data_IF_385938264032
#
_entry.id   IF_385938264032
#
_cell.length_a   1.000
_cell.length_b   1.000
_cell.length_c   1.000
_cell.angle_alpha   90.00
_cell.angle_beta   90.00
_cell.angle_gamma   90.00
#
_symmetry.space_group_name_H-M   'P 1'
#
loop_
_entity.id
_entity.type
_entity.pdbx_description
1 polymer ?
#
# COMPACT_ATOMS: atom_id res chain seq x y z
N UNK A 1 -16.59 -20.01 -4.94
CA UNK A 1 -15.85 -18.68 -5.84
C UNK A 1 -14.92 -17.87 -4.23
N UNK A 2 -13.39 -18.22 -5.33
CA UNK A 2 -12.34 -17.52 -4.69
C UNK A 2 -12.92 -15.40 -4.11
N UNK A 3 -12.74 -15.09 -3.21
CA UNK A 3 -13.23 -13.67 -2.94
C UNK A 3 -12.33 -13.23 -1.96
N UNK A 4 -11.41 -11.93 -3.04
CA UNK A 4 -10.86 -11.06 -2.86
C UNK A 4 -11.17 -9.80 -2.23
N UNK A 5 -10.82 -9.04 -0.84
CA UNK A 5 -11.05 -7.84 -0.68
C UNK A 5 -9.31 -7.10 0.07
N UNK A 6 -9.45 -6.05 -1.13
CA UNK A 6 -8.78 -5.02 -0.99
C UNK A 6 -8.67 -4.08 -0.38
N UNK A 7 -7.81 -3.50 0.86
CA UNK A 7 -7.72 -2.77 1.74
C UNK A 7 -6.35 -1.65 1.71
N UNK A 8 -6.96 -0.43 1.78
CA UNK A 8 -5.27 0.30 1.86
C UNK A 8 -5.99 1.77 1.55
N UNK A 9 -5.22 2.59 0.71
CA UNK A 9 -5.17 3.81 0.42
C UNK A 9 -5.58 3.96 -0.89
N UNK A 10 -4.74 4.71 -1.74
CA UNK A 10 -4.55 5.40 -3.28
C UNK A 10 -3.88 4.32 -4.74
N UNK A 11 -2.92 3.29 -3.38
CA UNK A 11 -2.00 2.51 -4.14
C UNK A 11 -2.65 1.71 -4.55
N UNK A 12 -3.81 0.88 -4.03
CA UNK A 12 -4.58 -0.12 -3.31
C UNK A 12 -5.88 0.02 -4.42
N UNK A 13 -6.29 1.46 -4.29
CA UNK A 13 -7.74 1.79 -5.05
C UNK A 13 -6.89 2.15 -6.81
N UNK A 14 -5.65 1.55 -7.18
CA UNK A 14 -5.21 1.74 -8.13
C UNK A 14 -4.24 2.92 -8.97
N UNK A 15 -4.63 4.44 -8.23
CA UNK A 15 -4.34 5.48 -8.96
C UNK A 15 -2.92 5.42 -9.80
N UNK A 16 -2.90 6.14 -10.95
CA UNK A 16 -1.55 5.96 -11.63
C UNK A 16 -1.89 5.21 -13.12
N UNK A 17 -3.21 3.91 -12.69
CA UNK A 17 -3.36 3.12 -13.75
C UNK A 17 -5.05 3.15 -14.06
N UNK A 18 -4.89 4.67 -15.16
CA UNK A 18 -6.89 4.93 -15.41
C UNK A 18 -7.18 3.81 -15.90
N UNK A 19 -8.28 3.39 -16.18
CA UNK A 19 -9.21 2.81 -16.84
C UNK A 19 -9.56 3.50 -18.24
N UNK A 20 -8.48 3.30 -19.51
CA UNK A 20 -9.04 4.08 -20.66
C UNK A 20 -10.64 3.40 -21.30
N UNK A 21 -11.62 4.19 -21.70
CA UNK A 21 -12.84 3.58 -22.27
C UNK A 21 -12.22 3.07 -24.00
N UNK A 22 -12.30 1.39 -24.00
CA UNK A 22 -12.17 0.84 -25.29
C UNK A 22 -12.41 1.86 -26.92
N UNK A 23 -11.53 1.83 -27.23
CA UNK A 23 -11.92 2.88 -28.75
C UNK A 23 -11.74 1.74 -29.55
N UNK A 24 -13.17 1.23 -29.43
CA UNK A 24 -13.77 1.06 -30.90
C UNK A 24 -12.12 0.03 -31.49
N UNK A 25 -12.67 -1.40 -31.13
CA UNK A 25 -11.78 -2.41 -31.70
C UNK A 25 -12.16 -4.21 -31.40
N UNK A 26 -13.33 -4.16 -31.66
CA UNK A 26 -13.48 -6.05 -31.98
C UNK A 26 -14.42 -6.22 -30.60
N UNK A 27 -14.71 -7.24 -30.47
CA UNK A 27 -15.73 -8.00 -29.43
C UNK A 27 -15.06 -8.15 -28.27
N UNK A 28 -14.71 -7.64 -27.58
CA UNK A 28 -13.64 -7.88 -26.24
C UNK A 28 -14.53 -8.48 -25.71
N UNK A 29 -14.63 -9.82 -24.73
CA UNK A 29 -14.89 -10.22 -23.82
C UNK A 29 -15.16 -9.47 -22.21
N UNK A 30 -16.16 -8.78 -21.84
CA UNK A 30 -16.79 -7.86 -21.22
C UNK A 30 -16.39 -8.67 -19.59
N UNK A 31 -15.16 -8.22 -19.36
CA UNK A 31 -14.70 -8.54 -17.69
C UNK A 31 -15.36 -7.29 -17.35
N UNK A 32 -16.52 -8.56 -16.23
CA UNK A 32 -17.71 -7.72 -15.38
C UNK A 32 -16.77 -6.48 -14.56
N UNK A 33 -17.78 -5.75 -13.99
CA UNK A 33 -17.28 -4.20 -13.70
C UNK A 33 -16.93 -5.07 -11.98
N UNK A 34 -15.54 -4.58 -11.69
CA UNK A 34 -14.82 -4.40 -10.57
C UNK A 34 -15.53 -3.54 -9.48
N UNK A 35 -17.18 -3.66 -8.82
CA UNK A 35 -17.70 -3.15 -7.90
C UNK A 35 -16.41 -1.92 -7.06
N UNK A 36 -16.53 -1.22 -7.61
CA UNK A 36 -16.05 0.23 -6.76
C UNK A 36 -16.87 0.85 -5.96
N UNK A 37 -17.11 0.55 -4.40
CA UNK A 37 -18.22 1.20 -3.95
C UNK A 37 -17.96 2.72 -3.78
N UNK A 38 -18.46 3.29 -4.44
CA UNK A 38 -18.77 5.02 -4.44
C UNK A 38 -17.76 5.62 -5.81
N UNK A 39 -17.54 4.68 -6.73
CA UNK A 39 -16.91 5.65 -7.72
C UNK A 39 -18.15 5.68 -9.11
N UNK A 40 -17.79 7.01 -9.27
CA UNK A 40 -18.90 7.06 -10.55
C UNK A 40 -18.62 6.74 -11.71
N UNK A 41 -19.44 5.73 -13.12
CA UNK A 41 -19.44 5.28 -13.59
C UNK A 41 -18.52 6.15 -14.93
N UNK A 42 -16.79 5.89 -15.35
CA UNK A 42 -16.27 6.38 -16.50
C UNK A 42 -15.21 7.11 -16.08
N UNK A 43 -14.80 7.34 -14.87
CA UNK A 43 -13.09 7.75 -14.43
C UNK A 43 -12.75 6.75 -13.17
N UNK A 44 -12.49 5.00 -13.37
CA UNK A 44 -12.05 4.37 -12.62
C UNK A 44 -10.44 4.16 -12.90
N UNK A 45 -10.07 3.56 -11.71
CA UNK A 45 -8.39 3.10 -11.54
C UNK A 45 -8.48 1.67 -11.79
N UNK A 46 -7.69 0.74 -12.91
CA UNK A 46 -7.67 -0.75 -12.49
C UNK A 46 -6.92 -1.09 -11.55
N UNK A 47 -5.70 -0.98 -11.44
CA UNK A 47 -4.54 -0.62 -10.14
C UNK A 47 -3.99 -2.56 -10.26
N UNK A 48 -3.18 -2.24 -9.33
CA UNK A 48 -2.53 -3.88 -8.76
C UNK A 48 -4.00 -5.33 -8.50
N UNK A 49 -4.57 -4.70 -7.70
CA UNK A 49 -5.92 -5.70 -6.90
C UNK A 49 -6.19 -6.30 -8.44
N UNK A 50 -7.13 -5.41 -9.02
CA UNK A 50 -7.81 -5.67 -10.58
C UNK A 50 -7.13 -6.59 -11.06
N UNK A 51 -5.90 -6.27 -11.40
CA UNK A 51 -5.16 -6.94 -11.91
C UNK A 51 -4.31 -7.95 -11.58
N UNK A 52 -4.27 -8.04 -10.28
CA UNK A 52 -4.01 -9.66 -9.69
C UNK A 52 -5.31 -10.47 -9.78
N UNK A 53 -6.07 -9.89 -9.39
CA UNK A 53 -7.82 -11.03 -9.52
C UNK A 53 -7.50 -11.37 -10.67
N UNK A 54 -7.47 -10.90 -12.49
CA UNK A 54 -7.51 -11.56 -13.33
C UNK A 54 -6.90 -12.45 -13.35
N UNK A 55 -5.53 -12.61 -12.76
CA UNK A 55 -4.42 -14.16 -12.49
C UNK A 55 -5.06 -14.76 -11.64
N UNK A 56 -5.77 -14.86 -10.60
CA UNK A 56 -6.79 -15.19 -9.74
C UNK A 56 -7.87 -16.19 -10.44
N UNK A 57 -7.50 -15.84 -11.43
CA UNK A 57 -9.12 -17.42 -12.28
C UNK A 57 -10.69 -15.87 -11.67
N UNK A 58 -10.47 -14.53 -12.06
CA UNK A 58 -11.71 -14.10 -11.68
C UNK A 58 -12.22 -14.15 -9.99
N UNK A 59 -11.75 -13.62 -9.18
CA UNK A 59 -12.37 -13.98 -7.76
C UNK A 59 -13.03 -12.92 -7.79
N UNK A 60 -14.35 -13.02 -7.00
CA UNK A 60 -15.24 -11.71 -6.14
C UNK A 60 -14.29 -10.47 -6.17
N UNK A 61 -13.61 -9.29 -6.52
CA UNK A 61 -12.89 -8.20 -5.84
C UNK A 61 -13.78 -7.46 -5.40
N UNK A 62 -13.31 -7.46 -4.40
CA UNK A 62 -13.55 -5.81 -3.45
C UNK A 62 -13.02 -4.84 -3.23
N UNK A 63 -12.72 -4.04 -3.49
CA UNK A 63 -11.85 -2.90 -3.41
C UNK A 63 -12.37 -1.79 -2.65
N UNK A 64 -11.69 -2.04 -1.15
CA UNK A 64 -12.21 -1.48 -0.39
C UNK A 64 -11.57 0.06 -0.15
N UNK A 65 -10.39 0.05 -0.50
CA UNK A 65 -9.29 0.92 -0.56
C UNK A 65 -9.62 2.53 -0.71
N UNK A 66 -9.59 4.30 -0.42
CA UNK A 66 -10.14 5.16 -0.11
C UNK A 66 -8.40 5.87 -0.44
N UNK A 67 -8.74 7.06 -1.30
CA UNK A 67 -7.47 7.72 -1.01
C UNK A 67 -7.32 8.58 -0.03
N UNK A 68 -6.03 8.08 -0.09
CA UNK A 68 -5.17 8.96 1.22
C UNK A 68 -5.77 8.65 2.76
N UNK A 69 -5.83 7.16 3.07
CA UNK A 69 -6.23 6.62 3.79
C UNK A 69 -4.89 6.85 4.62
N UNK A 70 -4.70 6.80 6.24
CA UNK A 70 -4.08 5.88 6.97
C UNK A 70 -4.32 4.88 7.50
N UNK A 71 -3.66 3.94 8.38
CA UNK A 71 -3.76 2.52 8.92
C UNK A 71 -4.87 2.60 9.71
N UNK A 72 -5.15 3.91 10.67
CA UNK A 72 -6.59 3.73 11.36
C UNK A 72 -7.66 4.71 10.36
N UNK A 73 -7.62 4.70 9.49
CA UNK A 73 -8.58 4.64 8.92
C UNK A 73 -9.01 3.41 8.09
N UNK A 74 -8.06 2.53 7.78
CA UNK A 74 -8.08 1.14 7.47
C UNK A 74 -9.12 -0.11 8.39
N UNK A 75 -8.37 0.52 9.22
CA UNK A 75 -8.94 -0.27 10.36
C UNK A 75 -10.37 0.31 11.38
N UNK A 76 -10.19 1.35 11.03
CA UNK A 76 -11.87 2.20 11.47
C UNK A 76 -13.17 1.83 10.33
N UNK A 77 -12.67 2.04 8.97
CA UNK A 77 -13.78 2.15 8.15
C UNK A 77 -14.02 0.78 7.64
N UNK A 78 -12.39 0.27 7.17
CA UNK A 78 -12.61 -0.90 5.80
C UNK A 78 -12.55 -1.89 6.20
N UNK A 79 -12.20 -2.14 7.39
CA UNK A 79 -11.71 -3.83 8.22
C UNK A 79 -13.16 -4.25 8.12
N UNK A 80 -14.07 -3.65 8.98
CA UNK A 80 -15.35 -3.70 9.61
C UNK A 80 -16.17 -4.64 8.01
N UNK A 81 -16.01 -4.03 7.07
CA UNK A 81 -16.32 -4.33 5.79
C UNK A 81 -15.64 -5.49 5.25
N UNK A 82 -14.58 -5.71 5.15
CA UNK A 82 -13.64 -6.46 5.25
C UNK A 82 -13.96 -7.89 5.92
N UNK A 83 -14.44 -7.92 6.92
CA UNK A 83 -14.85 -8.66 7.72
C UNK A 83 -16.32 -9.43 7.63
N UNK A 84 -17.27 -8.40 6.77
CA UNK A 84 -18.75 -8.53 6.50
C UNK A 84 -18.64 -9.23 5.45
N UNK A 85 -17.52 -9.01 4.47
CA UNK A 85 -17.45 -9.93 3.21
C UNK A 85 -16.69 -11.49 3.47
N UNK A 86 -16.15 -11.69 4.54
CA UNK A 86 -15.50 -12.70 4.45
C UNK A 86 -14.56 -13.20 3.37
N UNK A 87 -13.44 -12.47 3.41
CA UNK A 87 -12.64 -12.64 1.56
C UNK A 87 -11.63 -13.82 1.68
N UNK A 88 -11.67 -14.82 0.87
CA UNK A 88 -10.55 -15.70 1.44
C UNK A 88 -9.14 -15.60 1.11
N UNK A 89 -9.02 -14.42 0.56
CA UNK A 89 -7.89 -13.36 0.33
C UNK A 89 -8.12 -12.04 1.14
N UNK A 90 -7.54 -11.34 1.49
CA UNK A 90 -7.19 -10.00 1.84
C UNK A 90 -5.85 -9.40 1.80
N UNK A 91 -5.55 -8.05 1.26
CA UNK A 91 -4.76 -7.52 1.49
C UNK A 91 -4.92 -5.87 2.04
N UNK A 92 -4.06 -5.56 2.84
CA UNK A 92 -3.33 -4.98 4.15
C UNK A 92 -2.30 -3.79 3.12
N UNK A 93 -2.16 -2.87 2.63
CA UNK A 93 -1.43 -2.04 1.78
C UNK A 93 -1.59 -0.34 1.67
N UNK A 94 -1.03 0.19 2.88
CA UNK A 94 -1.11 1.02 3.27
C UNK A 94 0.08 1.66 3.88
N UNK A 95 0.00 3.38 4.20
CA UNK A 95 1.21 3.65 5.31
C UNK A 95 2.18 4.70 4.77
N UNK A 96 2.00 4.75 3.14
CA UNK A 96 2.71 6.11 2.72
C UNK A 96 2.17 7.52 2.67
N UNK A 97 0.69 7.20 3.43
CA UNK A 97 0.48 8.82 3.57
C UNK A 97 0.51 9.16 5.38
N UNK A 98 0.74 7.82 6.44
CA UNK A 98 0.72 7.85 7.67
C UNK A 98 2.32 8.52 7.54
N UNK A 99 3.23 8.08 6.80
CA UNK A 99 4.88 8.58 6.78
C UNK A 99 4.55 10.38 6.49
N UNK A 100 3.70 10.23 5.80
CA UNK A 100 3.10 11.96 5.61
C UNK A 100 2.78 13.00 6.08
N UNK A 101 2.81 12.57 6.96
CA UNK A 101 1.23 13.30 8.33
C UNK A 101 2.39 13.94 9.48
N UNK A 102 2.18 14.84 9.67
CA UNK A 102 2.71 15.78 11.00
C UNK A 102 2.60 15.19 12.10
N UNK A 103 1.87 14.46 12.51
CA UNK A 103 1.25 13.39 13.76
C UNK A 103 2.01 11.82 13.49
N UNK A 104 2.67 11.50 12.98
CA UNK A 104 3.75 10.42 12.58
C UNK A 104 3.61 9.62 13.72
N UNK A 105 2.95 8.45 14.00
CA UNK A 105 2.95 7.62 14.90
C UNK A 105 3.64 6.04 14.83
N UNK A 106 4.51 5.85 15.04
CA UNK A 106 4.43 3.97 14.84
C UNK A 106 4.37 3.55 15.95
N UNK A 107 3.73 3.56 17.18
CA UNK A 107 3.17 2.28 17.64
C UNK A 107 1.90 2.74 17.77
N UNK A 108 1.02 3.38 17.67
CA UNK A 108 -0.49 3.97 17.11
C UNK A 108 -0.24 2.67 15.60
N UNK A 109 0.29 3.02 14.70
CA UNK A 109 0.36 2.23 13.57
C UNK A 109 0.69 0.79 13.62
N UNK A 110 1.38 0.29 14.48
CA UNK A 110 1.30 -1.03 15.00
C UNK A 110 0.28 -1.72 15.49
N UNK A 111 -0.74 -0.99 16.60
CA UNK A 111 -1.45 -1.37 16.70
C UNK A 111 -2.72 -1.65 16.00
N UNK A 112 -2.72 -0.79 15.53
CA UNK A 112 -3.66 -1.08 14.08
C UNK A 112 -3.30 -2.02 13.13
N UNK A 113 -2.14 -2.06 12.45
CA UNK A 113 -2.00 -3.15 11.92
C UNK A 113 -1.98 -4.43 11.95
N UNK A 114 -1.49 -4.62 13.35
CA UNK A 114 -1.85 -5.68 14.28
C UNK A 114 -3.36 -6.02 14.70
N UNK A 115 -4.14 -5.51 14.58
CA UNK A 115 -5.60 -5.58 14.78
C UNK A 115 -6.30 -5.82 13.54
N UNK A 116 -5.88 -5.04 12.92
CA UNK A 116 -6.58 -5.27 11.45
C UNK A 116 -6.33 -6.77 10.75
N UNK A 117 -4.33 -6.61 10.49
CA UNK A 117 -4.54 -8.34 9.71
C UNK A 117 -4.51 -9.80 10.75
N UNK A 118 -4.56 -9.35 11.93
CA UNK A 118 -5.10 -10.49 13.12
C UNK A 118 -6.56 -10.75 12.88
N UNK A 119 -7.75 -9.59 12.77
CA UNK A 119 -8.71 -9.97 12.72
C UNK A 119 -9.04 -10.80 11.28
N UNK A 120 -8.70 -10.03 9.85
CA UNK A 120 -8.77 -10.80 8.81
C UNK A 120 -7.90 -12.27 8.94
N UNK A 121 -6.73 -12.54 9.79
CA UNK A 121 -6.37 -14.10 9.50
C UNK A 121 -7.50 -14.92 10.46
N UNK A 122 -7.90 -14.15 11.87
CA UNK A 122 -8.63 -14.93 12.67
C UNK A 122 -10.28 -15.04 11.47
N UNK A 123 -10.30 -14.44 10.61
CA UNK A 123 -11.30 -14.68 9.93
C UNK A 123 -11.28 -15.97 8.65
N UNK A 124 -9.85 -16.26 8.58
CA UNK A 124 -9.48 -17.09 7.55
C UNK A 124 -8.98 -17.00 6.75
N UNK A 125 -8.86 -15.60 6.51
CA UNK A 125 -8.46 -15.09 4.99
C UNK A 125 -7.13 -15.45 5.25
N UNK A 126 -6.23 -15.46 3.69
CA UNK A 126 -4.64 -15.14 3.56
C UNK A 126 -4.76 -13.63 3.27
N UNK A 127 -3.86 -13.43 3.83
CA UNK A 127 -3.20 -11.86 4.02
C UNK A 127 -2.27 -11.66 3.52
N UNK A 128 -2.25 -10.79 2.44
CA UNK A 128 -1.35 -9.91 1.72
C UNK A 128 -0.46 -9.00 2.39
N UNK A 129 0.55 -8.36 2.39
CA UNK A 129 1.06 -7.46 3.15
C UNK A 129 2.32 -6.83 2.40
N UNK A 130 2.47 -5.70 2.67
CA UNK A 130 3.84 -5.13 1.73
C UNK A 130 4.79 -4.34 2.71
N UNK A 131 6.09 -4.38 2.36
CA UNK A 131 7.04 -3.07 2.80
C UNK A 131 7.49 -2.39 1.77
N UNK A 132 6.84 -1.04 2.22
CA UNK A 132 6.63 0.07 1.36
C UNK A 132 8.12 0.54 0.79
N UNK A 133 8.21 1.24 -0.20
CA UNK A 133 9.63 1.71 -0.64
C UNK A 133 9.75 2.92 -0.38
N UNK A 134 10.97 3.29 -0.21
CA UNK A 134 11.71 4.83 0.26
C UNK A 134 10.80 5.98 -0.35
N UNK A 135 10.11 6.91 0.32
CA UNK A 135 9.58 7.96 -0.52
C UNK A 135 10.47 9.11 -1.26
N UNK A 136 11.39 8.91 -0.35
CA UNK A 136 13.09 10.20 -0.47
C UNK A 136 13.33 9.86 -1.88
N UNK A 137 13.65 8.18 -1.68
CA UNK A 137 14.14 7.78 -3.17
C UNK A 137 13.07 7.85 -4.63
N UNK A 138 12.24 7.78 -3.76
CA UNK A 138 11.06 7.59 -5.13
C UNK A 138 10.39 9.14 -5.71
N UNK A 139 10.54 10.26 -4.62
CA UNK A 139 10.33 11.41 -4.80
C UNK A 139 11.76 12.32 -5.39
N UNK A 140 12.59 11.64 -5.40
CA UNK A 140 13.87 12.25 -5.78
C UNK A 140 14.45 13.48 -5.14
N UNK A 141 13.96 14.15 -3.80
CA UNK A 141 13.98 15.36 -2.94
C UNK A 141 15.26 15.33 -2.14
N UNK A 142 15.27 16.47 -1.88
CA UNK A 142 16.96 16.58 -1.37
C UNK A 142 17.18 15.62 -0.19
N UNK A 143 18.86 15.20 -0.01
CA UNK A 143 18.57 14.58 1.26
C UNK A 143 18.26 14.87 2.72
N UNK A 144 18.22 16.26 2.54
CA UNK A 144 17.85 16.69 4.05
C UNK A 144 16.53 16.52 4.48
N UNK A 145 15.34 16.26 3.15
CA UNK A 145 14.03 15.63 3.21
C UNK A 145 14.02 14.84 3.23
N UNK A 146 14.96 13.77 2.28
CA UNK A 146 14.33 12.38 1.83
C UNK A 146 14.90 11.68 3.39
N UNK A 147 16.12 11.95 3.95
CA UNK A 147 16.27 11.19 5.26
C UNK A 147 15.53 11.33 6.34
N UNK A 148 14.67 12.07 7.06
CA UNK A 148 13.32 11.76 7.54
C UNK A 148 12.11 10.63 7.32
N UNK A 149 11.90 10.98 6.03
CA UNK A 149 10.71 10.37 5.19
C UNK A 149 11.33 9.09 5.13
N UNK A 150 12.75 8.67 4.88
CA UNK A 150 13.25 7.10 4.73
C UNK A 150 12.99 6.72 6.12
N UNK A 151 13.48 7.80 7.32
CA UNK A 151 13.23 7.08 8.65
C UNK A 151 12.09 6.63 9.11
N UNK A 152 10.70 6.77 8.76
CA UNK A 152 9.90 6.98 8.84
C UNK A 152 9.43 5.77 7.71
N UNK A 153 9.36 5.62 7.17
CA UNK A 153 9.18 4.34 6.01
C UNK A 153 9.93 3.34 7.06
N UNK A 154 10.96 3.23 7.28
CA UNK A 154 11.97 2.36 7.48
C UNK A 154 11.41 1.89 9.28
N UNK A 155 10.61 2.63 9.64
CA UNK A 155 10.07 2.34 10.86
C UNK A 155 8.54 1.80 10.77
N UNK A 156 8.05 2.13 9.84
CA UNK A 156 6.81 1.09 9.14
C UNK A 156 6.70 -0.24 8.67
N UNK A 157 8.14 -0.37 8.08
CA UNK A 157 8.59 -1.57 7.59
C UNK A 157 8.69 -2.50 8.50
N UNK A 158 9.77 -1.59 9.52
CA UNK A 158 9.78 -2.78 10.87
C UNK A 158 8.87 -3.28 11.29
N UNK A 159 7.54 -2.29 11.44
CA UNK A 159 6.69 -2.73 12.30
C UNK A 159 5.66 -3.66 11.09
N UNK A 160 5.37 -3.69 9.71
CA UNK A 160 5.04 -4.65 8.92
C UNK A 160 5.70 -5.73 9.06
N UNK A 161 6.65 -6.18 9.18
CA UNK A 161 7.56 -7.28 9.56
C UNK A 161 7.33 -7.89 10.06
N UNK A 162 7.24 -7.45 10.89
CA UNK A 162 6.75 -8.02 12.83
C UNK A 162 5.10 -8.25 12.76
N UNK A 163 4.21 -8.04 11.77
CA UNK A 163 3.36 -8.16 11.67
C UNK A 163 2.88 -9.52 10.88
N UNK A 164 3.49 -9.32 9.68
CA UNK A 164 4.04 -10.34 8.50
C UNK A 164 4.37 -11.70 8.99
N UNK A 165 5.18 -11.46 10.07
CA UNK A 165 5.71 -12.54 10.82
C UNK A 165 4.89 -13.29 11.57
N UNK A 166 4.54 -12.79 12.51
CA UNK A 166 3.67 -12.52 13.54
C UNK A 166 1.91 -13.43 13.07
N UNK A 167 1.57 -12.96 12.22
CA UNK A 167 0.44 -14.12 11.15
C UNK A 167 0.56 -14.45 10.06
N UNK A 168 1.68 -14.87 9.80
CA UNK A 168 2.06 -15.73 8.51
C UNK A 168 1.84 -15.27 7.56
N UNK A 169 1.42 -13.79 6.96
CA UNK A 169 1.61 -13.19 5.62
C UNK A 169 1.82 -13.08 4.52
N UNK A 170 1.10 -13.20 3.52
CA UNK A 170 2.55 -13.52 2.24
C UNK A 170 2.63 -11.82 1.97
N UNK A 171 4.26 -11.69 2.08
CA UNK A 171 5.03 -10.45 2.64
C UNK A 171 5.72 -10.10 1.30
N UNK A 172 5.00 -8.79 0.42
CA UNK A 172 6.20 -8.17 -0.35
C UNK A 172 7.08 -7.30 0.14
N UNK A 173 8.55 -7.14 -0.15
CA UNK A 173 9.42 -6.85 0.09
C UNK A 173 10.10 -5.91 -0.96
N UNK A 174 8.91 -5.15 -1.42
CA UNK A 174 8.96 -3.57 -2.15
C UNK A 174 9.37 -2.59 -1.95
N UNK A 175 10.77 -2.49 -0.99
CA UNK A 175 11.58 -1.47 -0.42
C UNK A 175 12.95 -1.95 -0.43
N UNK A 176 12.96 -3.88 -1.00
CA UNK A 176 14.55 -4.58 -1.16
C UNK A 176 14.20 -4.57 -2.63
N UNK A 177 13.37 -5.03 -3.48
CA UNK A 177 12.86 -5.49 -4.86
C UNK A 177 13.66 -3.72 -5.62
N UNK A 178 14.60 -4.30 -6.57
CA UNK A 178 15.23 -3.26 -7.23
C UNK A 178 14.69 -2.27 -8.19
N UNK A 179 13.91 -3.11 -9.04
CA UNK A 179 12.63 -2.85 -9.69
C UNK A 179 11.62 -2.15 -9.80
N UNK A 180 11.66 -1.96 -7.88
CA UNK A 180 10.52 -0.77 -7.52
C UNK A 180 11.04 0.46 -8.12
N UNK A 181 12.07 0.67 -7.89
CA UNK A 181 13.15 1.81 -8.45
C UNK A 181 12.98 2.36 -9.31
N UNK A 182 13.00 1.43 -10.46
CA UNK A 182 12.70 2.33 -11.93
C UNK A 182 11.66 3.65 -11.75
N UNK A 183 12.41 4.50 -12.43
CA UNK A 183 11.48 5.86 -12.89
C UNK A 183 10.20 5.12 -13.71
N UNK A 184 10.07 4.06 -14.37
CA UNK A 184 9.12 3.92 -15.12
C UNK A 184 8.24 2.79 -14.33
N UNK A 185 8.15 2.94 -13.09
CA UNK A 185 7.16 2.29 -12.18
C UNK A 185 6.18 3.11 -11.87
N UNK A 186 6.67 4.53 -11.50
CA UNK A 186 5.84 5.28 -10.87
C UNK A 186 5.31 6.93 -11.87
N UNK A 187 4.21 7.06 -11.68
CA UNK A 187 3.73 7.91 -12.20
C UNK A 187 4.31 9.67 -12.49
N UNK A 188 3.97 10.68 -12.80
CA UNK A 188 4.64 12.13 -13.05
C UNK A 188 4.54 12.77 -11.60
N UNK A 189 3.88 11.96 -10.69
CA UNK A 189 3.98 12.31 -9.15
C UNK A 189 5.06 11.65 -8.72
N UNK A 190 5.42 10.66 -8.87
CA UNK A 190 6.53 9.81 -8.33
C UNK A 190 5.61 9.36 -6.94
N UNK A 191 4.54 8.96 -6.70
CA UNK A 191 4.14 8.79 -5.47
C UNK A 191 2.90 7.60 -6.28
N UNK A 192 2.18 7.96 -6.73
CA UNK A 192 1.73 6.62 -7.29
C UNK A 192 1.90 5.67 -8.20
N UNK A 193 2.08 4.49 -8.36
CA UNK A 193 2.68 3.33 -9.45
C UNK A 193 1.51 3.86 -10.63
N UNK A 194 2.71 3.55 -11.64
CA UNK A 194 1.90 3.65 -12.95
C UNK A 194 1.64 2.28 -13.47
N UNK A 195 0.86 2.34 -14.60
CA UNK A 195 0.89 1.04 -14.95
C UNK A 195 1.95 -0.03 -15.46
N UNK A 196 2.71 0.13 -14.95
CA UNK A 196 4.18 -0.57 -15.08
C UNK A 196 4.44 -1.04 -13.50
N UNK A 197 4.18 0.07 -12.90
CA UNK A 197 4.51 -0.09 -11.34
C UNK A 197 2.92 -1.14 -10.69
N UNK A 198 2.31 -0.81 -11.29
CA UNK A 198 0.73 -1.93 -10.54
C UNK A 198 0.75 -2.97 -11.29
N UNK A 199 1.08 -3.16 -12.34
CA UNK A 199 1.66 -4.82 -13.15
C UNK A 199 3.28 -5.38 -12.18
N UNK A 200 3.89 -4.79 -11.66
CA UNK A 200 4.55 -5.28 -11.10
C UNK A 200 4.70 -6.07 -9.57
N UNK A 201 3.78 -4.81 -9.00
CA UNK A 201 3.04 -5.36 -7.84
C UNK A 201 2.19 -6.66 -7.63
N UNK A 202 1.34 -6.57 -8.90
CA UNK A 202 0.26 -7.38 -8.92
C UNK A 202 0.72 -8.96 -9.47
N UNK A 203 2.16 -8.79 -10.25
CA UNK A 203 3.03 -10.46 -10.65
C UNK A 203 3.93 -10.79 -9.48
N UNK A 204 4.06 -9.76 -7.79
CA UNK A 204 5.38 -9.86 -7.00
C UNK A 204 3.92 -10.92 -6.43
N UNK A 205 2.50 -10.10 -6.21
CA UNK A 205 1.32 -11.23 -5.20
C UNK A 205 1.42 -12.38 -5.26
N UNK A 206 1.18 -12.21 -7.23
CA UNK A 206 0.57 -13.54 -7.54
C UNK A 206 1.49 -14.88 -7.67
N UNK A 207 3.22 -14.32 -7.97
CA UNK A 207 4.44 -15.39 -7.26
C UNK A 207 3.98 -15.94 -6.00
N UNK A 208 3.88 -14.74 -5.01
CA UNK A 208 3.87 -15.34 -3.47
C UNK A 208 2.76 -16.19 -3.56
N UNK A 209 1.46 -15.94 -4.02
CA UNK A 209 0.46 -16.87 -3.83
C UNK A 209 0.35 -18.12 -4.48
N UNK A 210 1.66 -18.09 -5.95
CA UNK A 210 1.39 -19.19 -6.61
C UNK A 210 2.50 -20.36 -6.01
N UNK A 211 3.86 -19.63 -4.90
CA UNK A 211 4.25 -20.57 -4.18
C UNK A 211 3.92 -20.50 -2.86
N UNK A 212 2.78 -20.04 -2.07
CA UNK A 212 2.20 -20.31 -1.41
C UNK A 212 0.95 -21.44 -1.61
N UNK A 213 1.36 -22.17 -2.48
CA UNK A 213 0.20 -23.28 -3.40
C UNK A 213 -0.92 -22.73 -3.43
N UNK A 214 -1.85 -21.63 -3.72
CA UNK A 214 -2.65 -21.48 -4.21
C UNK A 214 -2.85 -21.59 -5.57
N UNK A 215 -4.37 -22.22 -6.22
CA UNK A 215 -4.45 -22.02 -7.72
C UNK A 215 -4.88 -20.63 -8.21
N UNK A 216 -3.67 -20.74 -9.41
CA UNK A 216 -3.59 -19.09 -10.18
C UNK A 216 -3.35 -19.70 -11.68
N UNK A 217 -4.12 -18.42 -11.85
CA UNK A 217 -4.04 -18.65 -13.37
C UNK A 217 -2.76 -17.87 -14.36
N UNK A 218 -2.62 -17.50 -15.55
CA UNK A 218 -1.47 -17.19 -16.09
C UNK A 218 -1.24 -15.61 -15.23
N UNK A 219 -0.13 -15.42 -15.01
CA UNK A 219 0.58 -14.37 -14.44
C UNK A 219 0.52 -12.81 -15.31
N UNK A 220 0.05 -11.95 -14.11
CA UNK A 220 -0.72 -10.96 -15.31
C UNK A 220 0.42 -9.83 -16.15
N UNK A 221 0.20 -9.73 -17.31
CA UNK A 221 1.28 -9.73 -18.32
C UNK A 221 2.06 -8.27 -17.60
N UNK A 222 3.23 -8.28 -17.94
CA UNK A 222 4.57 -6.77 -17.31
C UNK A 222 4.50 -6.58 -18.17
N UNK A 223 4.11 -5.96 -19.68
CA UNK A 223 4.10 -5.03 -20.52
C UNK A 223 3.37 -4.07 -20.16
N UNK A 224 3.24 -2.70 -20.34
CA UNK A 224 1.70 -2.07 -20.29
C UNK A 224 0.95 -1.96 -20.94
N UNK A 225 -0.30 -1.55 -21.22
CA UNK A 225 -1.15 -1.85 -22.76
C UNK A 225 -1.35 -0.44 -22.85
N UNK A 226 -0.73 0.53 -22.20
CA UNK A 226 -0.81 1.98 -22.36
C UNK A 226 0.51 2.92 -22.62
N UNK A 227 0.71 3.63 -23.72
CA UNK A 227 1.82 4.31 -24.00
C UNK A 227 2.06 5.40 -23.16
N UNK A 228 3.46 5.21 -22.32
CA UNK A 228 3.70 6.08 -21.16
C UNK A 228 3.29 7.45 -21.38
N UNK A 229 3.37 8.35 -20.74
CA UNK A 229 3.09 9.71 -20.56
C UNK A 229 4.29 10.56 -21.50
N UNK A 230 4.02 11.18 -22.11
CA UNK A 230 5.08 12.56 -22.88
C UNK A 230 5.62 13.36 -21.48
N UNK A 231 6.60 13.42 -21.76
CA UNK A 231 7.54 14.02 -21.22
C UNK A 231 6.81 15.81 -20.92
N UNK A 232 6.02 16.14 -22.10
CA UNK A 232 5.13 17.31 -21.69
C UNK A 232 3.77 17.20 -20.87
N UNK A 233 3.56 15.69 -21.13
CA UNK A 233 2.19 15.44 -20.42
C UNK A 233 2.70 15.54 -18.88
N UNK A 234 3.96 15.25 -18.57
CA UNK A 234 4.46 14.98 -17.04
C UNK A 234 4.95 16.42 -16.64
N UNK A 235 5.37 17.49 -17.63
CA UNK A 235 5.71 18.83 -16.81
C UNK A 235 4.03 19.51 -16.80
N UNK A 236 3.26 19.18 -17.54
CA UNK A 236 2.02 19.83 -17.76
C UNK A 236 0.96 19.44 -16.10
N UNK A 237 1.38 18.05 -15.95
CA UNK A 237 0.82 17.76 -14.56
C UNK A 237 0.99 18.33 -13.77
N UNK A 238 3.16 18.14 -13.85
CA UNK A 238 3.51 18.84 -12.54
C UNK A 238 3.36 20.64 -12.65
N UNK A 239 3.17 21.53 -13.71
CA UNK A 239 3.04 22.76 -13.20
C UNK A 239 1.43 23.10 -13.11
N UNK A 240 0.48 22.07 -13.12
CA UNK A 240 -1.07 22.29 -13.05
C UNK A 240 -1.44 21.63 -11.72
N UNK A 241 -1.74 20.42 -11.65
CA UNK A 241 -2.06 19.45 -10.34
C UNK A 241 -1.04 18.90 -9.79
N UNK A 242 0.22 18.88 -10.09
CA UNK A 242 1.59 19.02 -9.17
C UNK A 242 1.79 19.74 -8.38
N UNK A 243 1.30 21.19 -8.97
CA UNK A 243 1.83 22.38 -8.03
C UNK A 243 0.20 22.57 -6.68
N UNK A 244 -0.32 21.94 -7.02
CA UNK A 244 -1.92 22.41 -6.42
C UNK A 244 -2.08 21.48 -5.08
N UNK A 245 -1.15 20.21 -5.57
CA UNK A 245 -1.49 18.74 -4.84
C UNK A 245 -0.15 19.30 -3.73
N UNK A 246 0.69 19.60 -3.79
CA UNK A 246 2.19 20.00 -2.92
C UNK A 246 1.66 21.58 -1.89
N UNK A 247 1.24 21.98 -2.85
CA UNK A 247 0.78 23.33 -1.71
C UNK A 247 -0.16 22.79 -1.32
N UNK A 248 -1.46 21.92 -1.43
CA UNK A 248 -2.14 21.63 -0.24
C UNK A 248 -1.58 20.44 0.94
N UNK A 249 -0.66 19.91 0.57
CA UNK A 249 0.59 19.02 1.35
C UNK A 249 1.57 19.81 2.22
N UNK A 250 2.15 20.81 1.48
CA UNK A 250 2.88 22.01 1.91
C UNK A 250 2.40 22.65 3.23
N UNK A 251 0.95 22.90 3.51
CA UNK A 251 0.46 23.29 4.76
C UNK A 251 0.73 22.04 6.02
N UNK A 252 0.48 21.01 5.67
CA UNK A 252 0.85 20.19 6.59
C UNK A 252 2.18 19.57 6.74
N UNK A 253 2.55 19.19 5.48
CA UNK A 253 4.21 18.35 5.71
C UNK A 253 4.92 18.93 5.93
N UNK A 254 5.35 20.25 5.23
CA UNK A 254 6.13 21.05 5.25
C UNK A 254 6.81 21.54 6.43
N UNK A 255 5.55 22.19 7.70
CA UNK A 255 6.37 22.30 8.61
C UNK A 255 6.93 21.27 9.53
N UNK A 256 6.00 19.87 9.62
CA UNK A 256 6.57 18.92 9.82
C UNK A 256 8.25 18.64 9.63
N UNK A 257 8.28 18.43 8.11
CA UNK A 257 9.46 18.13 7.44
C UNK A 257 10.67 18.71 7.76
N UNK A 258 10.25 20.00 7.87
CA UNK A 258 11.14 21.31 7.76
C UNK A 258 11.63 20.99 9.86
N UNK A 259 10.76 21.14 10.43
CA UNK A 259 11.16 20.90 12.64
C UNK A 259 11.43 19.64 11.94
N UNK A 260 11.81 18.52 11.80
CA UNK A 260 12.62 17.07 11.73
C UNK A 260 13.35 17.54 11.00
N UNK A 261 13.95 18.14 9.94
CA UNK A 261 15.19 18.36 9.79
C UNK A 261 15.98 19.18 10.54
N UNK A 262 15.00 20.23 11.12
CA UNK A 262 15.93 21.28 12.10
C UNK A 262 16.33 20.80 13.52
N UNK A 263 15.21 19.46 13.69
CA UNK A 263 16.14 19.06 15.12
C UNK A 263 16.68 17.86 15.04
N UNK A 264 16.75 17.09 13.42
CA UNK A 264 18.02 16.48 13.26
C UNK A 264 19.37 16.84 13.24
N UNK A 265 19.40 18.40 12.38
CA UNK A 265 20.37 19.33 12.11
C UNK A 265 20.67 19.33 13.70
N UNK A 266 20.14 20.45 14.71
CA UNK A 266 20.34 20.18 16.06
C UNK A 266 21.28 19.44 16.81
N UNK A 267 20.60 17.63 16.69
CA UNK A 267 20.97 16.52 17.32
C UNK A 267 22.27 16.11 16.43
N UNK A 268 22.12 16.34 14.90
CA UNK A 268 23.19 15.43 14.38
C UNK A 268 24.85 16.70 14.55
N UNK A 269 24.90 17.24 15.40
CA UNK A 269 26.04 17.88 15.63
C UNK A 269 27.19 17.18 16.60
N UNK A 270 26.44 15.98 17.17
CA UNK A 270 27.44 15.41 17.76
C UNK A 270 27.68 13.32 17.57
N UNK A 271 26.69 12.97 16.73
CA UNK A 271 27.37 11.53 15.68
C UNK A 271 26.72 11.43 14.84
N UNK A 272 27.67 11.10 13.75
CA UNK A 272 28.02 9.91 12.71
C UNK A 272 26.59 8.65 12.89
N UNK A 273 25.52 8.91 12.10
CA UNK A 273 25.03 7.78 12.08
C UNK A 273 25.90 6.66 11.29
N UNK A 274 25.89 5.41 12.27
CA UNK A 274 26.49 4.16 12.10
C UNK A 274 25.82 4.12 10.73
N UNK A 275 26.53 3.70 9.24
CA UNK A 275 25.70 3.09 7.97
C UNK A 275 25.18 1.85 8.46
N UNK A 276 23.81 1.75 8.19
CA UNK A 276 23.03 -0.04 8.05
C UNK A 276 23.01 -0.63 9.63
N UNK A 277 22.30 -0.02 10.41
CA UNK A 277 22.12 -0.61 11.71
C UNK A 277 20.94 -0.96 11.78
N UNK A 278 20.46 -2.14 11.45
CA UNK A 278 19.12 -3.14 12.02
C UNK A 278 18.91 -2.90 13.20
N UNK A 279 18.23 -1.49 13.47
CA UNK A 279 17.39 -1.31 14.42
C UNK A 279 16.40 -2.10 14.68
N UNK A 280 16.38 -3.51 15.33
CA UNK A 280 15.32 -4.52 15.42
C UNK A 280 14.33 -2.95 16.37
N UNK A 281 12.91 -2.85 15.78
CA UNK A 281 12.05 -2.36 16.71
C UNK A 281 11.45 -3.08 17.68
N UNK A 282 11.80 -2.66 18.90
CA UNK A 282 11.00 -2.96 20.21
C UNK A 282 10.15 -2.21 20.83
N UNK A 283 8.60 -2.94 20.61
CA UNK A 283 7.98 -2.40 21.55
C UNK A 283 7.97 -1.94 22.85
N UNK A 284 7.56 -0.18 23.68
CA UNK A 284 8.08 -0.09 25.09
C UNK A 284 7.33 -1.13 25.63
N UNK A 285 8.01 -0.88 26.81
CA UNK A 285 7.75 -1.25 27.93
C UNK A 285 6.12 -0.96 28.29
N UNK A 286 5.03 -1.93 28.22
CA UNK A 286 3.88 -1.59 28.96
C UNK A 286 3.07 -2.57 27.30
N UNK A 287 3.39 -2.71 26.12
CA UNK A 287 2.88 -2.86 24.98
C UNK A 287 2.67 -4.66 25.29
N UNK A 288 2.46 -4.88 25.80
CA UNK A 288 1.56 -6.57 25.26
C UNK A 288 1.10 -6.88 23.86
N UNK A 289 2.00 -7.65 23.13
CA UNK A 289 0.81 -7.25 21.68
C UNK A 289 -0.01 -8.62 21.65
N UNK A 290 0.00 -9.32 22.76
CA UNK A 290 -1.31 -10.34 22.94
C UNK A 290 -2.28 -9.67 23.08
N UNK A 291 -3.66 -9.95 21.87
CA UNK A 291 -4.50 -10.18 22.66
C UNK A 291 -5.36 -11.07 23.19
N UNK A 292 -5.72 -10.64 24.45
CA UNK A 292 -6.61 -11.76 25.32
C UNK A 292 -8.09 -11.84 24.93
N UNK A 293 -7.39 -12.85 23.60
CA UNK A 293 -8.17 -13.28 23.20
C UNK A 293 -8.65 -15.29 23.31
N UNK A 294 -9.01 -15.43 25.06
CA UNK A 294 -9.75 -16.12 25.48
C UNK A 294 -10.00 -17.42 24.35
N UNK A 295 -9.43 -18.10 24.12
CA UNK A 295 -10.09 -18.73 23.47
C UNK A 295 -10.86 -20.28 24.01
N UNK A 296 -10.80 -20.21 24.85
CA UNK A 296 -11.14 -21.21 25.83
C UNK A 296 -13.18 -20.87 26.03
N UNK A 297 -13.93 -20.93 25.48
CA UNK A 297 -15.20 -21.43 26.05
C UNK A 297 -16.49 -20.54 25.78
N UNK A 298 -16.65 -19.97 24.70
CA UNK A 298 -18.51 -20.10 24.11
C UNK A 298 -18.81 -20.50 23.64
N UNK A 299 -19.64 -22.09 24.26
CA UNK A 299 -20.42 -22.46 22.76
C UNK A 299 -22.00 -22.14 22.77
N UNK A 300 -21.80 -21.19 21.37
CA UNK A 300 -23.47 -20.50 21.06
C UNK A 300 -24.55 -21.81 21.67
N UNK A 301 -25.28 -20.90 22.35
CA UNK A 301 -26.91 -22.36 22.66
C UNK A 301 -27.52 -21.99 21.04
N UNK A 302 -28.17 -23.05 20.58
CA UNK A 302 -28.98 -23.39 19.49
C UNK A 302 -30.06 -22.64 18.68
#
# INVERSE_FOLDING_TARGET
>A
MTSFAALGDSITLGVGDPVRPARLAGPAVAAGPAVVAGQSPGRGWRGWAALLAEGLNEPGLHILAVNGACMADVERDQLPRALQLRPDIASVVVGVNDTLRGNFDPDRFAAAAGHTVGALRAAGAEVLTMRLPDPGRMLGVPGVLARPLARRARQLNLVMDTVAERFGTLHFDAAGDAETYDPRMWAADRLHPSERGHRLIARRYHGLLAAAGYQVGPPPNAEPTSRPPTRLAELTWLATKGTAWVLRRSTDLVPGLLAMAVTEWRSGRGHGLPPDGDTEWRPGPGHDPRPDVDLAGERWPG
#
